data_IF_114389108775
#
_entry.id   IF_114389108775
#
_cell.length_a   1.000
_cell.length_b   1.000
_cell.length_c   1.000
_cell.angle_alpha   90.00
_cell.angle_beta   90.00
_cell.angle_gamma   90.00
#
_symmetry.space_group_name_H-M   'P 1'
#
loop_
_entity.id
_entity.type
_entity.pdbx_description
1 polymer ?
#
# COMPACT_ATOMS: atom_id res chain seq x y z
N UNK A 1 -63.18 96.57 -22.45
CA UNK A 1 -61.99 96.24 -21.76
C UNK A 1 -61.87 95.29 -20.76
N UNK A 2 -62.98 94.84 -19.77
CA UNK A 2 -63.24 93.89 -18.72
C UNK A 2 -63.03 92.77 -19.47
N UNK A 3 -63.95 91.98 -20.55
CA UNK A 3 -63.59 90.96 -21.15
C UNK A 3 -61.97 90.75 -21.35
N UNK A 4 -61.50 91.37 -22.22
CA UNK A 4 -60.31 91.16 -23.09
C UNK A 4 -59.01 91.07 -21.76
N UNK A 5 -59.32 91.94 -20.49
CA UNK A 5 -58.51 91.22 -19.49
C UNK A 5 -59.01 90.30 -18.97
N UNK A 6 -59.93 89.25 -18.77
CA UNK A 6 -60.03 87.98 -18.16
C UNK A 6 -59.43 86.87 -19.41
N UNK A 7 -59.53 87.36 -20.71
CA UNK A 7 -59.14 86.11 -21.61
C UNK A 7 -57.65 86.24 -21.61
N UNK A 8 -56.71 87.35 -21.54
CA UNK A 8 -55.55 87.43 -20.92
C UNK A 8 -54.99 87.28 -19.85
N UNK A 9 -55.61 86.90 -18.79
CA UNK A 9 -55.40 86.42 -17.45
C UNK A 9 -55.76 84.82 -17.80
N UNK A 10 -56.50 84.07 -18.25
CA UNK A 10 -56.78 82.84 -18.49
C UNK A 10 -56.00 82.16 -19.51
N UNK A 11 -55.29 82.80 -20.66
CA UNK A 11 -54.48 81.92 -21.56
C UNK A 11 -53.09 82.52 -21.02
N UNK A 12 -52.60 83.08 -19.76
CA UNK A 12 -51.39 83.21 -19.14
C UNK A 12 -51.26 81.88 -18.07
N UNK A 13 -52.60 81.70 -17.44
CA UNK A 13 -53.19 80.13 -16.81
C UNK A 13 -52.76 79.23 -17.11
N UNK A 14 -53.14 78.90 -18.51
CA UNK A 14 -53.13 77.72 -18.96
C UNK A 14 -51.66 77.53 -19.85
N UNK A 15 -51.00 78.84 -19.64
CA UNK A 15 -49.40 78.84 -20.22
C UNK A 15 -48.87 78.04 -19.21
N UNK A 16 -48.94 78.54 -18.12
CA UNK A 16 -48.50 78.13 -16.87
C UNK A 16 -48.74 76.68 -16.49
N UNK A 17 -49.70 76.74 -16.32
CA UNK A 17 -50.28 75.03 -15.80
C UNK A 17 -49.69 74.22 -17.28
N UNK A 18 -49.58 74.58 -18.89
CA UNK A 18 -48.54 73.28 -19.73
C UNK A 18 -47.81 73.26 -19.27
N UNK A 19 -47.11 74.70 -18.77
CA UNK A 19 -44.95 74.48 -18.29
C UNK A 19 -44.85 74.00 -17.03
N UNK A 20 -46.20 73.75 -15.96
CA UNK A 20 -45.56 72.44 -15.12
C UNK A 20 -45.82 71.59 -15.15
N UNK A 21 -46.50 70.94 -16.43
CA UNK A 21 -46.75 69.83 -16.38
C UNK A 21 -45.87 68.97 -16.98
N UNK A 22 -45.05 69.77 -18.43
CA UNK A 22 -43.98 69.19 -19.01
C UNK A 22 -42.71 69.39 -17.96
N UNK A 23 -42.82 70.52 -16.92
CA UNK A 23 -41.38 70.21 -15.91
C UNK A 23 -41.79 68.76 -15.02
N UNK A 24 -43.03 68.15 -14.55
CA UNK A 24 -43.51 67.23 -14.07
C UNK A 24 -42.86 65.86 -14.98
N UNK A 25 -43.60 66.02 -16.11
CA UNK A 25 -43.56 64.96 -16.97
C UNK A 25 -41.88 64.68 -17.61
N UNK A 26 -40.88 65.53 -17.69
CA UNK A 26 -39.11 65.14 -17.65
C UNK A 26 -38.81 65.26 -16.22
N UNK A 27 -39.55 65.45 -15.25
CA UNK A 27 -38.31 64.94 -13.84
C UNK A 27 -39.05 63.35 -13.85
N UNK A 28 -40.13 63.22 -14.20
CA UNK A 28 -40.89 61.95 -14.07
C UNK A 28 -40.00 60.62 -15.04
N UNK A 29 -39.63 61.38 -16.35
CA UNK A 29 -39.02 60.57 -17.25
C UNK A 29 -37.38 60.24 -16.36
N UNK A 30 -36.96 61.40 -16.02
CA UNK A 30 -35.50 61.29 -15.04
C UNK A 30 -35.23 60.37 -14.37
N UNK A 31 -36.15 60.38 -13.54
CA UNK A 31 -36.53 59.26 -12.51
C UNK A 31 -36.68 57.49 -12.80
N UNK A 32 -37.57 57.64 -13.86
CA UNK A 32 -37.54 56.34 -14.16
C UNK A 32 -36.27 55.89 -15.75
N UNK A 33 -35.59 56.98 -15.73
CA UNK A 33 -34.21 56.50 -16.76
C UNK A 33 -33.05 56.31 -15.64
N UNK A 34 -33.11 56.78 -14.63
CA UNK A 34 -31.88 56.80 -13.01
C UNK A 34 -32.51 55.31 -13.09
N UNK A 35 -34.24 55.06 -12.17
CA UNK A 35 -34.50 53.81 -11.62
C UNK A 35 -34.02 52.34 -12.61
N UNK A 36 -34.03 52.63 -13.78
CA UNK A 36 -33.88 52.02 -14.86
C UNK A 36 -32.50 50.93 -15.07
N UNK A 37 -31.61 52.52 -14.96
CA UNK A 37 -30.03 52.15 -15.16
C UNK A 37 -29.39 51.81 -13.67
N UNK A 38 -29.96 51.85 -12.34
CA UNK A 38 -29.57 51.64 -11.12
C UNK A 38 -30.04 49.86 -11.21
N UNK A 39 -31.29 49.77 -11.73
CA UNK A 39 -31.66 48.30 -11.60
C UNK A 39 -30.70 47.46 -12.54
N UNK A 40 -30.50 48.03 -13.63
CA UNK A 40 -29.40 46.66 -14.31
C UNK A 40 -27.94 46.85 -14.16
N UNK A 41 -27.49 48.06 -13.14
CA UNK A 41 -26.27 48.03 -12.78
C UNK A 41 -26.38 47.33 -11.38
N UNK A 42 -27.20 46.98 -10.89
CA UNK A 42 -27.58 45.94 -9.17
C UNK A 42 -27.69 44.19 -9.67
N UNK A 43 -28.02 44.36 -11.03
CA UNK A 43 -28.23 42.94 -11.43
C UNK A 43 -27.24 42.54 -11.55
N UNK A 44 -26.45 41.99 -10.72
CA UNK A 44 -24.62 41.59 -10.85
C UNK A 44 -24.70 39.74 -11.37
N UNK A 45 -24.13 40.20 -12.90
CA UNK A 45 -24.56 39.05 -14.01
C UNK A 45 -23.28 38.53 -13.99
N UNK A 46 -23.29 37.61 -12.76
CA UNK A 46 -22.32 36.43 -11.98
C UNK A 46 -21.75 35.79 -13.70
N UNK A 47 -20.94 35.72 -14.09
CA UNK A 47 -20.24 35.23 -15.38
C UNK A 47 -20.57 33.88 -15.00
N UNK A 48 -20.88 32.93 -16.06
CA UNK A 48 -20.91 31.65 -16.10
C UNK A 48 -19.86 30.80 -17.08
N UNK A 49 -18.83 30.06 -16.25
CA UNK A 49 -17.89 29.82 -16.50
C UNK A 49 -18.10 27.98 -17.03
N UNK A 50 -16.96 27.58 -18.12
CA UNK A 50 -16.88 26.60 -18.07
C UNK A 50 -15.82 25.65 -17.77
N UNK A 51 -15.04 26.65 -17.24
CA UNK A 51 -14.04 25.97 -16.22
C UNK A 51 -13.68 25.11 -15.15
N UNK A 52 -12.99 24.09 -15.23
CA UNK A 52 -13.22 23.11 -14.04
C UNK A 52 -11.60 23.84 -13.41
N UNK A 53 -11.06 24.60 -13.81
CA UNK A 53 -9.80 25.06 -13.30
C UNK A 53 -9.83 26.55 -12.09
N UNK A 54 -10.95 26.96 -12.59
CA UNK A 54 -11.26 28.41 -12.26
C UNK A 54 -11.29 28.69 -10.44
N UNK A 55 -10.45 29.62 -10.01
CA UNK A 55 -10.25 29.69 -8.28
C UNK A 55 -11.56 30.69 -8.63
N UNK A 56 -12.00 31.36 -9.61
CA UNK A 56 -12.75 32.83 -9.22
C UNK A 56 -14.12 32.50 -8.29
N UNK A 57 -14.06 33.25 -7.62
CA UNK A 57 -15.24 33.33 -6.18
C UNK A 57 -16.76 34.10 -6.58
N UNK A 58 -16.56 34.79 -8.02
CA UNK A 58 -17.70 35.55 -8.57
C UNK A 58 -18.45 35.05 -9.50
N UNK A 59 -17.29 33.52 -10.58
CA UNK A 59 -18.03 32.95 -11.37
C UNK A 59 -18.99 32.08 -10.98
N UNK A 60 -20.07 31.75 -11.89
CA UNK A 60 -21.30 30.85 -11.39
C UNK A 60 -20.38 29.12 -12.61
N UNK A 61 -19.96 28.46 -12.06
CA UNK A 61 -19.93 27.04 -12.72
C UNK A 61 -21.16 25.98 -13.53
N UNK A 62 -20.84 26.63 -15.25
CA UNK A 62 -21.81 26.15 -15.58
C UNK A 62 -22.19 23.79 -15.45
N UNK A 63 -23.40 23.57 -15.95
CA UNK A 63 -23.36 22.16 -15.49
C UNK A 63 -22.44 21.60 -16.36
N UNK A 64 -22.19 21.51 -17.59
CA UNK A 64 -20.59 20.99 -18.15
C UNK A 64 -19.58 21.04 -17.25
N UNK A 65 -19.21 22.56 -16.68
CA UNK A 65 -18.37 22.74 -16.11
C UNK A 65 -18.19 21.29 -14.68
N UNK A 66 -19.04 21.34 -14.13
CA UNK A 66 -19.34 20.36 -12.81
C UNK A 66 -19.64 19.27 -13.42
N UNK A 67 -19.93 18.86 -14.84
CA UNK A 67 -20.12 17.21 -14.87
C UNK A 67 -18.73 16.77 -15.48
N UNK A 68 -17.72 17.55 -15.89
CA UNK A 68 -16.81 17.31 -16.61
C UNK A 68 -15.45 17.15 -14.35
N UNK A 69 -16.24 17.82 -13.77
CA UNK A 69 -15.40 17.96 -12.72
C UNK A 69 -15.95 16.79 -11.70
N UNK A 70 -16.79 16.15 -11.94
CA UNK A 70 -17.47 15.11 -11.54
C UNK A 70 -16.70 13.69 -12.31
N UNK A 71 -16.75 13.61 -13.50
CA UNK A 71 -16.18 12.50 -14.11
C UNK A 71 -14.98 12.38 -14.27
N UNK A 72 -13.96 13.18 -13.74
CA UNK A 72 -12.46 13.30 -13.18
C UNK A 72 -12.51 12.99 -11.96
N UNK A 73 -13.48 13.05 -11.21
CA UNK A 73 -13.83 12.51 -9.67
C UNK A 73 -13.71 11.18 -9.40
N UNK A 74 -14.38 10.43 -10.47
CA UNK A 74 -15.56 9.05 -10.59
C UNK A 74 -14.07 8.34 -11.15
N UNK A 75 -13.34 8.84 -11.94
CA UNK A 75 -11.81 8.17 -12.44
C UNK A 75 -10.69 8.37 -11.69
N UNK A 76 -10.44 9.10 -10.89
CA UNK A 76 -9.69 9.08 -9.59
C UNK A 76 -10.06 8.16 -8.55
N UNK A 77 -11.36 7.97 -8.37
CA UNK A 77 -11.50 7.21 -7.33
C UNK A 77 -11.78 5.67 -7.78
N UNK A 78 -12.06 5.65 -8.98
CA UNK A 78 -11.81 4.14 -9.88
C UNK A 78 -10.46 3.81 -9.70
N UNK A 79 -9.26 4.87 -10.27
CA UNK A 79 -8.16 4.57 -10.50
C UNK A 79 -7.55 4.22 -9.28
N UNK A 80 -8.09 4.85 -7.87
CA UNK A 80 -7.35 4.59 -6.51
C UNK A 80 -8.12 3.24 -5.78
N UNK A 81 -9.29 2.68 -6.22
CA UNK A 81 -9.79 1.56 -6.04
C UNK A 81 -8.95 0.43 -6.94
N UNK A 82 -8.78 0.32 -7.83
CA UNK A 82 -8.17 -0.47 -9.22
C UNK A 82 -6.80 -0.49 -8.62
N UNK A 83 -6.23 0.71 -7.93
CA UNK A 83 -4.78 0.62 -7.08
C UNK A 83 -4.50 0.14 -5.90
N UNK A 84 -5.41 0.22 -5.42
CA UNK A 84 -5.32 -0.88 -3.99
C UNK A 84 -5.63 -2.33 -4.12
N UNK A 85 -6.88 -2.92 -5.51
CA UNK A 85 -6.80 -3.77 -5.53
C UNK A 85 -5.81 -4.95 -5.63
N UNK A 86 -4.56 -4.12 -6.48
CA UNK A 86 -3.83 -4.47 -6.84
C UNK A 86 -2.39 -4.53 -5.79
N UNK A 87 -2.62 -3.32 -5.60
CA UNK A 87 -1.35 -3.66 -3.83
C UNK A 87 -1.84 -5.03 -2.97
N UNK A 88 -3.22 -5.24 -2.75
CA UNK A 88 -3.38 -5.89 -2.01
C UNK A 88 -3.00 -7.78 -2.36
N UNK A 89 -3.35 -7.61 -3.56
CA UNK A 89 -3.46 -9.14 -4.44
C UNK A 89 -1.75 -9.19 -4.57
N UNK A 90 -0.95 -8.08 -5.23
CA UNK A 90 0.66 -8.13 -4.49
C UNK A 90 1.16 -8.94 -3.05
N UNK A 91 0.67 -8.33 -2.00
CA UNK A 91 0.67 -8.23 -0.93
C UNK A 91 0.79 -9.80 -0.15
N UNK A 92 -0.63 -10.31 -0.97
CA UNK A 92 -1.41 -11.28 -0.65
C UNK A 92 -0.28 -12.45 -1.64
N UNK A 93 -0.25 -12.75 -2.89
CA UNK A 93 0.70 -13.16 -3.64
C UNK A 93 2.55 -13.53 -2.51
N UNK A 94 2.65 -12.57 -1.54
CA UNK A 94 3.85 -12.96 -1.12
C UNK A 94 3.81 -13.62 0.18
N UNK A 95 2.55 -13.73 0.66
CA UNK A 95 1.98 -14.16 1.82
C UNK A 95 1.52 -13.29 3.06
N UNK A 96 1.51 -12.09 2.69
CA UNK A 96 1.42 -10.97 3.63
C UNK A 96 -0.74 -11.34 3.23
N UNK A 97 -1.27 -10.56 4.54
CA UNK A 97 -2.47 -10.20 4.61
C UNK A 97 -3.14 -9.38 4.47
N UNK A 98 -3.64 -8.92 3.15
CA UNK A 98 -4.59 -7.39 3.13
C UNK A 98 -5.62 -7.59 1.97
N UNK A 99 -6.25 -6.77 2.01
CA UNK A 99 -8.04 -6.62 1.48
C UNK A 99 -7.80 -5.38 0.55
N UNK A 100 -8.80 -5.04 -0.67
CA UNK A 100 -8.89 -4.06 -1.01
C UNK A 100 -10.17 -2.79 -0.68
N UNK A 101 -10.55 -3.35 0.32
CA UNK A 101 -11.42 -2.60 1.35
C UNK A 101 -10.49 -2.28 2.57
N UNK A 102 -9.06 -2.15 2.55
CA UNK A 102 -8.37 -1.41 3.79
C UNK A 102 -8.23 -0.23 3.11
N UNK A 103 -7.24 0.65 4.05
CA UNK A 103 -6.85 1.65 3.28
C UNK A 103 -5.18 2.03 3.13
N UNK A 104 -4.74 2.75 2.24
CA UNK A 104 -3.60 2.93 1.78
C UNK A 104 -2.80 2.93 2.95
N UNK A 105 -3.07 3.06 4.17
CA UNK A 105 -1.93 3.12 5.32
C UNK A 105 -1.96 1.83 6.03
N UNK A 106 -3.00 1.25 6.04
CA UNK A 106 -2.71 -0.43 6.51
C UNK A 106 -2.01 -1.15 5.06
N UNK A 107 -3.11 -0.86 4.04
CA UNK A 107 -1.92 -1.98 2.72
C UNK A 107 -0.34 -1.58 2.95
N UNK A 108 0.23 -0.05 3.37
CA UNK A 108 1.84 0.34 3.46
C UNK A 108 2.20 -0.44 4.74
N UNK A 109 1.46 -0.76 5.91
CA UNK A 109 1.63 -1.16 6.80
C UNK A 109 1.57 -2.87 7.09
N UNK A 110 0.66 -3.55 5.55
CA UNK A 110 0.97 -4.45 5.51
C UNK A 110 2.27 -5.24 4.79
N UNK A 111 2.99 -4.66 4.00
CA UNK A 111 4.32 -4.44 3.29
C UNK A 111 5.09 -4.93 4.52
N UNK A 112 5.63 -3.93 5.31
CA UNK A 112 6.37 -4.35 6.22
C UNK A 112 6.38 -5.89 6.94
N UNK A 113 5.01 -6.70 6.81
CA UNK A 113 5.09 -7.57 7.68
C UNK A 113 5.21 -8.62 6.64
N UNK A 114 5.50 -8.33 5.37
CA UNK A 114 5.66 -9.49 4.03
C UNK A 114 7.22 -9.99 4.59
N UNK A 115 7.35 -11.54 4.25
CA UNK A 115 8.43 -11.56 4.91
C UNK A 115 9.53 -11.61 3.72
N UNK A 116 10.78 -10.97 3.63
CA UNK A 116 11.14 -10.54 2.71
C UNK A 116 12.65 -11.62 2.76
N UNK A 117 12.54 -12.67 2.05
CA UNK A 117 13.82 -13.89 2.20
C UNK A 117 13.62 -15.31 2.05
N UNK A 118 14.18 -16.32 2.34
CA UNK A 118 14.34 -17.44 2.80
C UNK A 118 14.33 -17.49 3.93
N UNK A 119 13.15 -18.20 4.43
CA UNK A 119 13.28 -18.34 6.37
C UNK A 119 14.23 -19.13 6.61
N UNK A 120 15.59 -19.12 7.47
CA UNK A 120 16.23 -19.01 8.03
C UNK A 120 16.52 -19.55 9.56
N UNK A 121 16.50 -20.28 10.18
CA UNK A 121 16.88 -20.87 11.70
C UNK A 121 17.56 -21.87 11.84
N UNK A 122 18.15 -21.78 12.95
CA UNK A 122 19.54 -22.32 13.92
C UNK A 122 19.04 -22.80 15.41
N UNK A 123 19.93 -24.06 15.41
CA UNK A 123 20.03 -24.49 17.11
C UNK A 123 20.71 -25.26 16.96
N UNK A 124 20.97 -25.92 17.77
CA UNK A 124 21.40 -26.91 18.99
C UNK A 124 20.14 -28.25 19.68
N UNK A 125 20.25 -29.04 18.97
CA UNK A 125 19.66 -30.16 19.18
C UNK A 125 20.33 -31.78 19.99
N UNK A 126 19.86 -32.04 20.77
CA UNK A 126 20.25 -33.19 21.42
C UNK A 126 19.53 -34.54 20.93
N UNK A 127 20.59 -35.58 21.01
CA UNK A 127 20.49 -36.97 20.21
C UNK A 127 19.42 -38.00 20.96
N UNK A 128 18.44 -38.02 20.56
CA UNK A 128 17.45 -38.96 21.04
C UNK A 128 17.55 -40.23 20.04
N UNK A 129 17.90 -41.59 20.80
CA UNK A 129 18.03 -42.72 20.08
C UNK A 129 19.03 -42.87 19.24
N UNK A 130 18.98 -42.95 18.25
CA UNK A 130 20.04 -43.21 16.99
C UNK A 130 19.63 -41.84 16.26
N UNK A 131 18.98 -40.73 16.51
CA UNK A 131 18.48 -39.74 15.92
C UNK A 131 18.62 -38.43 16.19
N UNK A 132 18.98 -37.31 15.39
CA UNK A 132 18.12 -35.93 15.82
C UNK A 132 17.38 -35.49 15.63
N UNK A 133 16.21 -34.77 16.32
CA UNK A 133 14.72 -34.94 16.13
C UNK A 133 14.63 -33.04 15.72
N UNK A 134 14.58 -32.55 14.72
CA UNK A 134 14.29 -31.28 14.55
C UNK A 134 12.51 -31.12 14.03
N UNK A 135 11.91 -30.25 15.27
CA UNK A 135 10.57 -29.94 14.87
C UNK A 135 10.41 -28.14 15.42
N UNK A 136 9.13 -28.24 14.56
CA UNK A 136 8.84 -26.90 14.63
C UNK A 136 9.52 -25.62 14.78
N UNK A 137 10.22 -25.71 13.56
CA UNK A 137 10.99 -24.46 12.80
C UNK A 137 10.21 -23.39 11.40
N UNK A 138 9.05 -23.57 11.43
CA UNK A 138 8.04 -23.02 11.19
C UNK A 138 8.27 -22.80 9.39
N UNK A 139 9.12 -24.15 8.95
CA UNK A 139 9.02 -24.28 7.31
C UNK A 139 9.31 -25.64 6.99
N UNK A 140 9.56 -25.81 5.76
CA UNK A 140 9.78 -27.57 5.29
C UNK A 140 11.30 -26.44 4.68
N UNK A 141 12.33 -27.06 4.94
CA UNK A 141 13.52 -26.78 4.83
C UNK A 141 14.22 -27.40 3.56
N UNK A 142 14.48 -26.62 2.65
CA UNK A 142 15.26 -27.17 1.35
C UNK A 142 16.70 -27.22 1.33
N UNK A 143 17.54 -26.57 2.52
CA UNK A 143 18.45 -27.24 2.71
C UNK A 143 19.00 -26.58 3.91
N UNK A 144 19.99 -27.68 4.51
CA UNK A 144 20.30 -27.99 6.10
C UNK A 144 21.74 -27.67 6.11
N UNK A 145 22.17 -27.23 6.84
CA UNK A 145 23.59 -27.29 7.05
C UNK A 145 23.56 -27.98 8.50
N UNK A 146 24.83 -28.82 8.74
CA UNK A 146 25.19 -29.03 10.49
C UNK A 146 26.24 -29.74 10.27
N UNK A 147 26.46 -29.35 11.76
CA UNK A 147 27.75 -29.76 12.24
C UNK A 147 27.93 -30.84 13.54
N UNK A 148 28.47 -31.76 14.17
CA UNK A 148 28.35 -32.39 15.44
C UNK A 148 30.11 -32.51 15.63
N UNK A 149 30.31 -33.03 16.91
CA UNK A 149 31.32 -33.41 17.58
C UNK A 149 31.69 -34.95 17.48
N UNK A 150 32.63 -35.45 17.70
CA UNK A 150 32.55 -36.88 17.90
C UNK A 150 33.56 -36.98 18.76
N UNK A 151 33.19 -37.93 19.72
CA UNK A 151 34.00 -37.98 21.19
C UNK A 151 34.82 -39.45 21.10
N UNK A 152 35.52 -40.40 20.52
CA UNK A 152 36.42 -41.69 20.61
C UNK A 152 36.51 -41.62 21.86
N UNK A 153 36.22 -42.86 22.87
CA UNK A 153 36.55 -42.87 23.62
C UNK A 153 38.53 -42.75 24.66
N UNK A 154 39.31 -42.83 23.60
CA UNK A 154 40.67 -42.65 23.69
C UNK A 154 41.17 -41.97 22.77
N UNK A 155 41.07 -41.19 22.07
CA UNK A 155 41.85 -40.55 20.60
C UNK A 155 40.97 -38.96 20.22
N UNK A 156 41.58 -37.73 20.13
CA UNK A 156 41.22 -36.55 19.65
C UNK A 156 40.07 -36.27 18.99
N UNK A 157 39.20 -35.80 19.10
CA UNK A 157 37.69 -35.45 18.69
C UNK A 157 37.71 -35.34 17.20
N UNK A 158 36.69 -35.86 16.61
CA UNK A 158 36.23 -35.30 15.68
C UNK A 158 35.51 -34.74 15.03
N UNK A 159 35.63 -34.05 14.04
CA UNK A 159 34.52 -33.28 13.16
C UNK A 159 33.60 -33.47 12.17
N UNK A 160 32.18 -33.75 12.38
CA UNK A 160 31.33 -34.33 11.31
C UNK A 160 30.73 -32.93 10.44
N UNK A 161 30.96 -32.51 9.58
CA UNK A 161 29.61 -31.58 8.38
C UNK A 161 28.86 -32.14 7.77
N UNK A 162 27.98 -31.79 7.37
CA UNK A 162 26.94 -32.17 6.45
C UNK A 162 26.30 -30.93 5.68
N UNK A 163 26.01 -31.08 4.49
CA UNK A 163 25.12 -29.84 3.89
C UNK A 163 23.90 -31.31 3.22
N UNK A 164 22.77 -30.68 3.41
CA UNK A 164 21.74 -31.64 2.33
C UNK A 164 21.44 -30.28 1.89
N UNK A 165 20.84 -30.33 0.41
CA UNK A 165 20.42 -29.35 -0.51
C UNK A 165 19.37 -30.28 -1.25
N UNK A 166 17.64 -29.77 -1.46
CA UNK A 166 17.05 -30.14 -2.66
C UNK A 166 17.05 -30.46 -3.86
N UNK A 167 18.17 -29.09 -4.16
CA UNK A 167 18.47 -28.97 -5.23
C UNK A 167 19.49 -29.80 -6.22
N UNK A 168 20.21 -30.32 -5.36
CA UNK A 168 21.01 -31.33 -5.32
C UNK A 168 20.40 -32.87 -5.12
N UNK A 169 19.01 -33.01 -4.33
CA UNK A 169 19.24 -33.77 -3.29
C UNK A 169 20.02 -34.83 -2.97
N UNK A 170 20.69 -34.55 -2.20
CA UNK A 170 22.35 -34.81 -1.99
C UNK A 170 22.52 -34.99 -0.66
N UNK A 171 22.51 -35.70 0.18
CA UNK A 171 23.35 -35.65 1.37
C UNK A 171 24.98 -35.49 1.41
N UNK A 172 25.53 -34.57 1.40
CA UNK A 172 27.14 -34.83 1.72
C UNK A 172 27.82 -34.35 3.18
N UNK A 173 28.12 -35.18 3.55
CA UNK A 173 29.24 -35.21 4.89
C UNK A 173 30.58 -35.06 4.76
N UNK A 174 30.99 -34.47 5.11
CA UNK A 174 32.50 -34.07 5.15
C UNK A 174 32.91 -34.74 6.89
N UNK A 175 34.22 -35.50 7.25
CA UNK A 175 34.74 -35.72 8.33
C UNK A 175 36.54 -35.42 8.39
N UNK A 176 36.40 -34.64 9.47
CA UNK A 176 37.67 -33.96 9.43
C UNK A 176 38.04 -34.74 11.24
N UNK A 177 39.44 -34.77 11.05
CA UNK A 177 40.41 -34.90 12.08
C UNK A 177 41.35 -33.99 12.67
N UNK A 178 42.16 -34.07 13.49
CA UNK A 178 42.74 -33.08 14.25
C UNK A 178 44.23 -32.95 13.06
N UNK A 179 44.12 -33.85 12.19
CA UNK A 179 45.08 -33.11 11.01
C UNK A 179 44.29 -32.40 9.90
N UNK A 180 43.21 -32.29 9.77
CA UNK A 180 42.60 -31.87 8.39
C UNK A 180 42.46 -32.65 7.67
N UNK A 181 42.65 -34.08 7.63
CA UNK A 181 42.25 -34.80 6.36
C UNK A 181 40.49 -35.26 6.52
N UNK A 182 39.96 -34.94 5.47
CA UNK A 182 38.90 -34.56 5.09
C UNK A 182 38.64 -36.19 4.41
N UNK A 183 37.86 -36.80 4.66
CA UNK A 183 37.09 -37.54 4.34
C UNK A 183 35.61 -37.47 4.06
N UNK A 184 35.41 -37.95 2.58
CA UNK A 184 33.57 -37.47 2.31
C UNK A 184 32.85 -39.10 2.50
N UNK A 185 32.15 -38.97 3.11
CA UNK A 185 31.02 -40.08 3.20
C UNK A 185 29.83 -39.49 3.07
N UNK A 186 28.99 -40.80 2.68
CA UNK A 186 27.46 -40.48 2.26
C UNK A 186 26.90 -41.83 2.19
N UNK A 187 27.21 -42.65 3.08
CA UNK A 187 26.28 -43.21 3.51
C UNK A 187 25.70 -43.84 4.96
N UNK A 188 26.24 -42.97 5.86
CA UNK A 188 26.35 -42.95 7.54
C UNK A 188 25.11 -42.45 8.39
N UNK A 189 24.24 -41.89 7.28
CA UNK A 189 23.38 -40.97 7.70
C UNK A 189 21.97 -40.65 6.87
N UNK A 190 20.83 -41.47 7.21
CA UNK A 190 19.90 -40.82 6.39
C UNK A 190 19.30 -39.20 6.74
N UNK A 191 18.68 -38.40 6.40
CA UNK A 191 17.79 -37.28 5.98
C UNK A 191 16.49 -37.22 5.75
N UNK A 192 15.37 -36.71 6.78
CA UNK A 192 14.02 -37.09 6.19
C UNK A 192 13.63 -35.75 6.70
N UNK A 193 13.14 -35.64 5.98
CA UNK A 193 12.24 -33.72 6.20
C UNK A 193 10.77 -34.30 6.52
N UNK A 194 10.36 -33.58 7.05
CA UNK A 194 9.21 -33.25 7.85
C UNK A 194 8.78 -31.59 6.90
N UNK A 195 7.42 -31.23 7.23
CA UNK A 195 6.68 -29.80 6.37
C UNK A 195 7.07 -29.05 7.43
N UNK A 196 7.64 -29.20 9.02
CA UNK A 196 8.00 -28.46 9.54
C UNK A 196 9.24 -28.61 11.04
N UNK A 197 10.17 -29.76 10.20
CA UNK A 197 12.08 -30.08 11.00
C UNK A 197 12.20 -30.80 9.78
N UNK A 198 13.21 -31.33 10.12
CA UNK A 198 13.90 -32.88 9.78
C UNK A 198 14.81 -33.59 10.46
N UNK A 199 14.71 -35.03 10.52
CA UNK A 199 14.98 -36.01 11.14
C UNK A 199 16.49 -36.69 10.80
N UNK A 200 17.41 -36.37 11.42
CA UNK A 200 18.77 -36.69 10.77
C UNK A 200 19.46 -38.48 11.61
N UNK A 201 19.04 -39.36 10.97
CA UNK A 201 19.34 -40.51 11.62
C UNK A 201 20.73 -41.56 11.14
N UNK A 202 21.15 -41.60 12.50
CA UNK A 202 22.48 -42.86 11.52
C UNK A 202 21.85 -44.07 11.23
N UNK A 203 22.64 -44.61 10.48
CA UNK A 203 22.38 -45.95 9.26
C UNK A 203 22.70 -46.97 10.05
N UNK A 204 22.39 -48.10 10.44
CA UNK A 204 22.94 -48.93 11.17
C UNK A 204 23.31 -48.86 12.38
N UNK A 205 23.77 -50.45 12.95
CA UNK A 205 24.76 -50.38 14.46
C UNK A 205 25.95 -49.90 14.13
N UNK A 206 26.64 -49.47 14.61
CA UNK A 206 28.10 -48.90 14.71
C UNK A 206 28.92 -50.59 15.03
N UNK A 207 29.38 -51.01 14.17
CA UNK A 207 29.66 -52.26 14.34
C UNK A 207 30.83 -51.81 14.53
N UNK A 208 31.53 -50.80 13.80
CA UNK A 208 32.87 -50.01 14.40
C UNK A 208 32.57 -49.82 15.51
N UNK A 209 33.36 -50.28 16.77
CA UNK A 209 34.19 -49.89 18.27
C UNK A 209 34.26 -48.50 17.75
N UNK A 210 33.32 -47.65 17.70
CA UNK A 210 33.81 -46.22 17.42
C UNK A 210 33.02 -45.74 17.97
N UNK A 211 33.34 -43.85 18.11
CA UNK A 211 33.13 -42.88 19.16
C UNK A 211 31.27 -43.19 19.42
N UNK A 212 31.66 -42.78 21.16
CA UNK A 212 30.37 -42.36 21.49
C UNK A 212 30.29 -40.77 21.34
N UNK A 213 29.50 -40.90 20.09
CA UNK A 213 29.24 -39.85 18.79
C UNK A 213 28.63 -38.33 20.02
N UNK A 214 28.46 -37.22 20.13
CA UNK A 214 28.45 -36.01 20.59
C UNK A 214 26.81 -36.47 21.39
N UNK A 215 26.39 -36.17 22.01
CA UNK A 215 25.35 -35.61 22.45
C UNK A 215 24.65 -34.47 21.70
N UNK A 216 25.11 -33.60 21.10
CA UNK A 216 24.47 -32.74 20.47
C UNK A 216 25.02 -32.42 19.00
N UNK A 217 23.94 -31.78 18.60
CA UNK A 217 24.18 -31.41 16.94
C UNK A 217 23.70 -29.88 16.78
N UNK A 218 24.92 -29.34 15.63
CA UNK A 218 24.61 -27.70 15.75
C UNK A 218 23.72 -27.69 14.26
N UNK A 219 23.26 -26.98 13.93
CA UNK A 219 22.43 -26.89 12.48
C UNK A 219 21.85 -25.83 12.41
N UNK A 220 21.57 -25.48 11.26
CA UNK A 220 21.44 -23.98 10.42
C UNK A 220 20.32 -24.74 9.56
N UNK A 221 18.73 -24.16 8.93
CA UNK A 221 17.98 -24.71 7.90
C UNK A 221 17.52 -23.63 7.13
N UNK A 222 17.58 -23.46 5.77
CA UNK A 222 16.60 -22.80 5.08
C UNK A 222 15.50 -23.28 4.28
N UNK A 223 14.79 -22.63 4.09
CA UNK A 223 13.16 -22.85 3.49
C UNK A 223 13.48 -22.64 1.85
#
# INVERSE_FOLDING_TARGET
>A
MEKLKGYIKKDNLDKQLISDTITKINTAQDRANSAYSLANSKQDKLSISSSTTSTSTTDVANSYAVKQAMDKANEAFQSASDGKNQIASAISSKGGSASSSDSFYTLASAIKNIKSGSEETSGKTERTGNAFIISNIGFRPSTIIFRFHSYPSNTNGVIVNGIYSSVISQLIISVSDKTDRVNLITSFFSLNKNYNGFTLKENGSPTYIGPTWSSALEWIAFE
#
